data_IF_451060786639
#
_entry.id   IF_451060786639
#
_cell.length_a   1.000
_cell.length_b   1.000
_cell.length_c   1.000
_cell.angle_alpha   90.00
_cell.angle_beta   90.00
_cell.angle_gamma   90.00
#
_symmetry.space_group_name_H-M   'P 1'
#
loop_
_entity.id
_entity.type
_entity.pdbx_description
1 polymer ?
#
# COMPACT_ATOMS: atom_id res chain seq x y z
N UNK A 1 -13.15 10.80 16.43
CA UNK A 1 -12.42 11.22 15.22
C UNK A 1 -11.08 10.61 15.67
N UNK A 2 -10.36 9.38 15.51
CA UNK A 2 -8.63 8.92 15.38
C UNK A 2 -7.80 10.06 14.90
N UNK A 3 -6.97 10.37 16.13
CA UNK A 3 -5.90 11.03 16.17
C UNK A 3 -4.77 10.69 15.54
N UNK A 4 -4.30 11.50 14.61
CA UNK A 4 -2.96 11.67 13.48
C UNK A 4 -1.69 12.14 14.48
N UNK A 5 -1.59 11.59 15.63
CA UNK A 5 -0.87 12.12 16.92
C UNK A 5 0.39 11.56 16.42
N UNK A 6 0.48 10.80 15.95
CA UNK A 6 2.01 9.77 16.01
C UNK A 6 2.84 10.26 14.76
N UNK A 7 2.74 11.33 13.43
CA UNK A 7 3.19 12.10 12.66
C UNK A 7 3.97 13.20 13.08
N UNK A 8 5.17 13.37 13.10
CA UNK A 8 5.34 15.08 13.01
C UNK A 8 4.68 15.44 12.25
N UNK A 9 5.09 17.12 12.50
CA UNK A 9 4.32 18.21 11.31
C UNK A 9 4.71 18.07 9.56
N UNK A 10 5.98 17.72 9.53
CA UNK A 10 6.79 16.92 8.40
C UNK A 10 6.71 15.80 7.58
N UNK A 11 6.21 14.80 8.43
CA UNK A 11 5.78 14.02 7.78
C UNK A 11 4.40 13.69 7.29
N UNK A 12 3.13 14.80 8.27
CA UNK A 12 2.20 15.08 7.92
C UNK A 12 1.93 15.88 6.33
N UNK A 13 2.57 16.54 6.50
CA UNK A 13 3.04 17.21 5.44
C UNK A 13 3.54 16.14 4.25
N UNK A 14 4.49 15.89 4.39
CA UNK A 14 5.06 14.91 3.17
C UNK A 14 3.98 13.75 2.74
N UNK A 15 3.00 13.15 4.00
CA UNK A 15 1.99 12.46 3.63
C UNK A 15 0.52 12.79 2.57
N UNK A 16 0.38 14.17 2.83
CA UNK A 16 -0.88 15.00 2.56
C UNK A 16 -0.57 15.59 0.89
N UNK A 17 1.21 15.45 1.02
CA UNK A 17 1.45 16.28 -0.51
C UNK A 17 1.71 14.69 -1.90
N UNK A 18 1.38 13.84 -1.31
CA UNK A 18 0.97 12.67 -2.04
C UNK A 18 -0.01 12.66 -2.88
N UNK A 19 -1.51 13.50 -2.27
CA UNK A 19 -2.60 13.93 -2.38
C UNK A 19 -4.00 12.63 -2.85
N UNK A 20 -3.31 11.52 -3.74
CA UNK A 20 -4.40 10.32 -3.88
C UNK A 20 -3.64 9.05 -4.26
N UNK A 21 -4.64 7.81 -4.30
CA UNK A 21 -3.82 6.59 -4.30
C UNK A 21 -2.94 6.98 -5.32
N UNK A 22 -2.84 7.39 -6.88
CA UNK A 22 -1.73 7.12 -7.57
C UNK A 22 -0.38 7.84 -7.29
N UNK A 23 -0.78 8.94 -6.38
CA UNK A 23 0.36 9.91 -5.91
C UNK A 23 1.07 9.11 -4.82
N UNK A 24 0.48 8.48 -3.88
CA UNK A 24 1.27 7.45 -3.13
C UNK A 24 1.64 5.93 -3.90
N UNK A 25 1.34 5.40 -4.59
CA UNK A 25 1.37 4.77 -5.61
C UNK A 25 3.15 4.99 -6.00
N UNK A 26 2.66 6.27 -6.36
CA UNK A 26 4.33 6.53 -7.31
C UNK A 26 5.20 6.72 -6.22
N UNK A 27 5.06 6.89 -4.79
CA UNK A 27 6.13 7.41 -3.95
C UNK A 27 6.69 5.82 -3.27
N UNK A 28 5.28 5.34 -3.39
CA UNK A 28 6.13 3.39 -2.41
C UNK A 28 6.72 2.65 -3.81
N UNK A 29 6.33 3.01 -5.62
CA UNK A 29 7.21 2.57 -6.56
C UNK A 29 8.79 3.24 -6.49
N UNK A 30 8.98 4.32 -6.13
CA UNK A 30 10.30 4.95 -6.11
C UNK A 30 10.94 4.66 -5.10
N UNK A 31 10.50 4.16 -3.76
CA UNK A 31 11.23 3.30 -2.94
C UNK A 31 12.18 2.04 -3.15
N UNK A 32 13.30 1.76 -2.72
CA UNK A 32 14.45 0.45 -2.89
C UNK A 32 13.27 -0.63 -2.40
N UNK A 33 13.03 -1.84 -3.43
CA UNK A 33 12.60 -2.98 -2.28
C UNK A 33 14.01 -3.37 -1.31
N UNK A 34 13.23 -3.97 -0.43
CA UNK A 34 14.11 -4.30 0.60
C UNK A 34 13.53 -5.57 1.13
N UNK A 35 14.36 -6.75 1.02
CA UNK A 35 14.29 -8.44 1.78
C UNK A 35 14.70 -7.80 2.79
N UNK A 36 14.07 -7.93 4.06
CA UNK A 36 14.37 -8.13 5.06
C UNK A 36 12.75 -8.68 6.12
N UNK A 37 13.22 -9.67 7.67
CA UNK A 37 12.24 -10.02 8.18
C UNK A 37 11.90 -8.59 9.40
N UNK A 38 10.81 -7.26 9.09
CA UNK A 38 10.54 -6.69 9.39
C UNK A 38 9.68 -6.01 9.25
N UNK A 39 8.91 -5.28 10.62
CA UNK A 39 7.90 -5.01 10.71
C UNK A 39 7.47 -3.21 11.16
N UNK A 40 8.35 -2.71 9.95
CA UNK A 40 8.41 -1.59 10.38
C UNK A 40 7.43 -0.73 11.00
N UNK A 41 7.19 0.44 11.76
CA UNK A 41 6.06 1.58 11.36
C UNK A 41 6.23 2.72 10.41
N UNK A 42 5.06 3.33 9.62
CA UNK A 42 4.93 4.17 8.60
C UNK A 42 5.92 5.23 9.21
N UNK A 43 6.15 5.61 9.74
CA UNK A 43 6.87 6.78 10.54
C UNK A 43 8.71 6.32 10.19
N UNK A 44 9.08 4.99 10.44
CA UNK A 44 10.17 4.69 10.21
C UNK A 44 10.35 4.07 8.40
N UNK A 45 9.24 3.79 7.97
CA UNK A 45 9.40 3.27 6.41
C UNK A 45 9.76 4.78 5.64
N UNK A 46 9.02 5.39 6.53
CA UNK A 46 9.46 7.02 5.55
C UNK A 46 10.77 7.59 5.84
N UNK A 47 11.61 7.40 7.29
CA UNK A 47 12.43 7.67 7.73
C UNK A 47 13.70 7.12 6.14
N UNK A 48 13.72 5.59 6.78
CA UNK A 48 14.61 4.79 5.81
C UNK A 48 14.29 4.54 4.32
N UNK A 49 13.31 5.66 3.89
CA UNK A 49 12.90 5.45 2.45
C UNK A 49 13.32 4.28 2.02
N UNK A 50 12.87 2.91 2.35
CA UNK A 50 12.78 1.91 1.92
C UNK A 50 11.78 0.95 2.59
N UNK A 51 11.19 0.03 1.54
CA UNK A 51 10.42 -1.16 2.18
C UNK A 51 10.30 -2.83 1.55
N UNK A 52 9.60 -3.72 2.20
CA UNK A 52 8.91 -4.95 1.54
C UNK A 52 7.33 -4.46 1.12
N UNK A 53 6.63 -5.60 0.66
CA UNK A 53 5.21 -5.57 0.22
C UNK A 53 4.58 -5.21 1.94
N UNK A 54 3.96 -5.50 3.00
CA UNK A 54 3.91 -5.55 4.32
C UNK A 54 3.92 -4.01 4.57
N UNK A 55 5.17 -3.53 4.52
CA UNK A 55 5.96 -2.14 5.38
C UNK A 55 5.66 -1.16 4.46
N UNK A 56 5.45 -1.56 3.19
CA UNK A 56 5.03 -0.82 2.00
C UNK A 56 3.31 -0.43 1.73
N UNK A 57 3.00 -1.65 2.20
CA UNK A 57 1.43 -1.55 2.47
C UNK A 57 0.76 -0.76 3.61
N UNK A 58 1.51 -1.34 5.06
CA UNK A 58 1.06 -0.25 6.22
C UNK A 58 1.53 1.38 5.54
N UNK A 59 2.42 1.79 5.17
CA UNK A 59 2.81 3.20 4.77
C UNK A 59 1.53 3.54 3.78
N UNK A 60 1.05 3.00 2.80
CA UNK A 60 -0.13 3.60 2.10
C UNK A 60 -1.07 3.31 2.89
N UNK A 61 -1.54 2.65 3.76
CA UNK A 61 -2.56 3.35 4.20
C UNK A 61 -2.40 4.01 5.17
N UNK A 62 -1.34 4.47 5.37
CA UNK A 62 -1.31 5.88 6.46
C UNK A 62 -1.43 6.47 5.61
N UNK A 63 -1.01 6.97 5.13
CA UNK A 63 -0.83 7.92 3.92
C UNK A 63 -2.17 7.81 3.11
N UNK A 64 -3.39 6.70 3.18
CA UNK A 64 -4.51 7.03 2.53
C UNK A 64 -5.33 7.60 3.31
N UNK A 65 -5.42 6.86 4.88
CA UNK A 65 -6.01 8.11 6.14
C UNK A 65 -5.83 9.06 5.90
N UNK A 66 -4.21 10.09 6.00
CA UNK A 66 -3.78 11.06 6.08
C UNK A 66 -4.87 12.04 4.63
N UNK A 67 -4.99 11.47 3.22
CA UNK A 67 -5.27 12.12 2.17
C UNK A 67 -7.01 11.83 2.44
N UNK A 68 -7.78 11.00 3.29
CA UNK A 68 -9.00 11.31 3.49
C UNK A 68 -9.64 9.94 3.06
N UNK A 69 -8.60 8.91 2.76
CA UNK A 69 -9.23 7.60 2.80
C UNK A 69 -9.41 6.67 3.42
N UNK A 70 -10.12 5.44 3.52
CA UNK A 70 -10.31 4.57 4.78
C UNK A 70 -8.69 3.36 3.98
N UNK A 71 -8.16 3.34 5.46
CA UNK A 71 -6.82 3.17 5.25
C UNK A 71 -7.19 1.13 5.93
N UNK A 72 -7.07 0.67 4.55
CA UNK A 72 -7.68 -0.49 4.35
C UNK A 72 -6.24 -1.14 4.00
N UNK A 73 -5.90 -2.76 4.92
CA UNK A 73 -4.81 -3.88 4.36
C UNK A 73 -5.80 -5.04 3.50
N UNK A 74 -4.92 -5.33 2.49
CA UNK A 74 -5.69 -6.58 2.29
C UNK A 74 -4.25 -7.45 1.78
N UNK A 75 -4.69 -8.32 2.73
CA UNK A 75 -3.45 -9.62 2.88
C UNK A 75 -3.70 -11.17 1.68
N UNK A 76 -3.12 -11.29 1.14
CA UNK A 76 -3.49 -12.60 -0.26
C UNK A 76 -2.11 -12.85 0.44
N UNK A 77 -2.54 -14.73 0.91
CA UNK A 77 -1.88 -15.36 1.63
C UNK A 77 -1.66 -16.61 -0.28
N UNK A 78 -0.40 -17.04 0.19
CA UNK A 78 0.34 -18.08 -0.83
C UNK A 78 0.77 -19.77 -0.19
N UNK A 79 0.70 -20.93 -0.72
CA UNK A 79 1.25 -21.95 -0.29
C UNK A 79 2.83 -22.33 -0.65
N UNK A 80 2.51 -22.42 -1.54
CA UNK A 80 4.22 -22.68 -2.13
C UNK A 80 4.53 -21.35 -2.91
N UNK A 81 4.36 -20.07 -2.68
CA UNK A 81 5.01 -19.38 -3.36
C UNK A 81 4.83 -18.16 -1.65
N UNK A 82 5.24 -16.78 -2.49
CA UNK A 82 5.26 -15.44 -1.23
C UNK A 82 4.20 -14.81 -1.08
N UNK A 83 3.80 -14.53 0.50
CA UNK A 83 2.71 -13.92 0.73
C UNK A 83 2.99 -12.34 -0.01
N UNK A 84 1.44 -11.69 -0.12
CA UNK A 84 1.56 -10.19 -0.65
C UNK A 84 0.84 -9.20 -0.28
N UNK A 85 1.36 -8.23 0.50
CA UNK A 85 0.09 -7.21 1.43
C UNK A 85 0.33 -6.11 0.61
N UNK A 86 -1.22 -5.57 0.55
CA UNK A 86 -1.28 -4.66 -0.31
C UNK A 86 -2.39 -3.40 0.38
N UNK A 87 -1.91 -2.07 -0.04
CA UNK A 87 -3.43 -1.35 0.60
C UNK A 87 -4.61 -0.99 -0.34
N UNK A 88 -5.64 -1.41 -0.31
CA UNK A 88 -6.63 -1.23 -0.87
C UNK A 88 -7.80 0.63 -0.95
N UNK A 89 -8.45 0.79 -1.91
CA UNK A 89 -9.19 1.78 -1.68
C UNK A 89 -10.24 1.62 -2.73
N UNK A 90 -11.27 2.39 -2.47
CA UNK A 90 -12.77 2.56 -3.57
C UNK A 90 -13.12 3.75 -3.47
N UNK A 91 -12.81 3.79 -5.31
CA UNK A 91 -13.45 4.97 -6.18
C UNK A 91 -14.19 4.77 -6.70
N UNK A 92 -15.27 5.70 -6.90
CA UNK A 92 -16.74 5.25 -8.04
C UNK A 92 -17.21 3.89 -8.23
N UNK A 93 -17.35 3.55 -6.91
CA UNK A 93 -17.93 2.11 -6.35
C UNK A 93 -16.80 0.53 -6.54
N UNK A 94 -15.93 1.32 -7.19
CA UNK A 94 -14.94 0.39 -7.68
C UNK A 94 -13.61 0.41 -6.79
N UNK A 95 -12.97 -0.99 -6.77
CA UNK A 95 -11.72 -1.55 -6.11
C UNK A 95 -10.73 -1.29 -6.44
N UNK A 96 -9.52 -0.73 -6.08
CA UNK A 96 -8.17 -0.66 -6.30
C UNK A 96 -7.25 -0.81 -5.67
N UNK A 97 -5.62 -0.96 -5.84
CA UNK A 97 -4.91 -1.45 -4.62
C UNK A 97 -3.43 -0.96 -5.10
N UNK A 98 -3.05 -0.08 -4.16
CA UNK A 98 -1.24 0.38 -3.89
C UNK A 98 0.05 -0.87 -3.31
N UNK A 99 0.34 -1.09 -3.66
CA UNK A 99 1.69 -1.93 -3.92
C UNK A 99 2.99 -1.91 -4.14
N UNK A 100 3.90 -2.35 -2.84
CA UNK A 100 4.98 -2.25 -2.93
C UNK A 100 5.58 -3.94 -2.93
N UNK A 101 5.89 -4.20 -4.66
CA UNK A 101 6.56 -5.30 -4.78
C UNK A 101 7.87 -5.51 -5.86
N UNK A 102 8.99 -6.06 -5.75
CA UNK A 102 10.47 -6.70 -6.75
C UNK A 102 9.17 -7.31 -7.66
N UNK A 103 8.27 -7.80 -7.85
CA UNK A 103 7.94 -8.39 -9.21
C UNK A 103 6.65 -7.32 -9.81
N UNK A 104 6.24 -6.63 -11.23
CA UNK A 104 5.65 -5.80 -11.57
C UNK A 104 4.28 -6.52 -12.14
N UNK A 105 3.99 -7.46 -11.51
CA UNK A 105 2.72 -8.09 -11.61
C UNK A 105 2.01 -8.18 -10.27
N UNK A 106 2.28 -7.76 -9.47
CA UNK A 106 2.01 -7.62 -7.78
C UNK A 106 2.34 -6.73 -7.40
N UNK A 107 1.92 -4.88 -8.47
CA UNK A 107 1.74 -3.75 -8.34
C UNK A 107 0.36 -3.12 -8.41
N UNK A 108 0.53 -1.83 -8.53
CA UNK A 108 -0.62 -1.24 -8.81
C UNK A 108 -2.17 -1.74 -9.37
N UNK A 109 -3.32 -1.47 -8.99
CA UNK A 109 -4.58 -2.20 -9.22
C UNK A 109 -4.91 -0.50 -9.47
N UNK A 110 -5.69 -0.65 -11.22
CA UNK A 110 -6.77 0.64 -11.19
C UNK A 110 -7.67 0.56 -10.39
N UNK A 111 -8.80 1.29 -10.51
CA UNK A 111 -10.00 0.84 -9.13
C UNK A 111 -11.10 0.38 -10.33
N UNK A 112 -11.09 -0.17 -10.90
CA UNK A 112 -12.16 -1.09 -11.93
C UNK A 112 -12.80 -2.31 -11.60
N UNK A 113 -11.88 -2.76 -10.26
CA UNK A 113 -12.81 -3.93 -9.89
C UNK A 113 -14.10 -3.77 -9.09
N UNK A 114 -15.39 -4.52 -9.08
CA UNK A 114 -16.64 -4.37 -8.31
C UNK A 114 -16.66 -5.43 -6.67
N UNK A 115 -15.89 -6.07 -6.67
CA UNK A 115 -15.95 -7.06 -5.70
C UNK A 115 -14.28 -6.99 -4.98
N UNK A 116 -13.99 -7.33 -4.10
CA UNK A 116 -12.78 -7.87 -3.41
C UNK A 116 -12.29 -9.11 -3.81
N UNK A 117 -13.02 -10.81 -4.59
CA UNK A 117 -13.31 -11.07 -4.86
C UNK A 117 -12.27 -10.86 -6.36
N UNK A 118 -12.99 -9.96 -7.07
CA UNK A 118 -12.64 -9.35 -8.55
C UNK A 118 -10.65 -9.35 -8.44
N UNK A 119 -10.22 -8.03 -7.13
CA UNK A 119 -9.60 -7.97 -7.05
C UNK A 119 -8.69 -8.56 -7.03
N UNK A 120 -8.78 -9.56 -5.90
CA UNK A 120 -7.89 -10.57 -5.61
C UNK A 120 -7.37 -11.46 -6.61
N UNK A 121 -8.55 -12.09 -7.62
CA UNK A 121 -8.20 -12.73 -8.83
C UNK A 121 -7.21 -11.71 -9.69
N UNK A 122 -7.43 -10.61 -9.72
CA UNK A 122 -6.42 -10.26 -10.61
C UNK A 122 -4.93 -10.30 -9.97
N UNK A 123 -4.96 -10.73 -8.86
CA UNK A 123 -3.33 -10.82 -8.68
C UNK A 123 -3.28 -12.65 -8.67
N UNK A 124 -4.03 -13.49 -8.52
CA UNK A 124 -4.45 -14.82 -9.11
C UNK A 124 -3.20 -15.48 -10.01
N UNK A 125 -2.99 -14.98 -11.29
CA UNK A 125 -2.13 -15.29 -12.58
C UNK A 125 -0.61 -15.12 -12.40
N UNK A 126 -0.61 -13.86 -11.43
CA UNK A 126 0.59 -13.67 -10.60
C UNK A 126 1.60 -14.60 -9.67
N UNK A 127 0.70 -15.60 -9.20
CA UNK A 127 0.93 -16.16 -8.33
C UNK A 127 1.66 -17.82 -9.12
N UNK A 128 2.33 -18.30 -8.25
CA UNK A 128 2.68 -20.20 -8.78
C UNK A 128 2.24 -21.14 -8.19
#
# INVERSE_FOLDING_TARGET
>A
MNSIHEFSATELRKLRSLKNPHGIQRFIDDMPYRLADTAWSPQRVLRENTAHCFEGAMLAAAAMRVNGYPPLIFDLEADEDTDHVVAIYRVHGHWGAIAKSNFTGCRYREPVYRSLRELAMSYFDAYF
#
